data_IF_860340808220
#
_entry.id   IF_860340808220
#
_cell.length_a   1.000
_cell.length_b   1.000
_cell.length_c   1.000
_cell.angle_alpha   90.00
_cell.angle_beta   90.00
_cell.angle_gamma   90.00
#
_symmetry.space_group_name_H-M   'P 1'
#
loop_
_entity.id
_entity.type
_entity.pdbx_description
1 polymer ?
#
# COMPACT_ATOMS: atom_id res chain seq x y z
N UNK A 1 1.97 8.08 5.59
CA UNK A 1 2.22 8.28 4.28
C UNK A 1 3.06 7.94 3.30
N UNK A 2 3.91 7.72 3.69
CA UNK A 2 5.44 7.09 3.10
C UNK A 2 5.18 5.88 2.61
N UNK A 3 4.54 4.72 3.19
CA UNK A 3 3.90 3.47 2.60
C UNK A 3 2.92 3.66 1.40
N UNK A 4 2.47 4.25 1.94
CA UNK A 4 1.63 4.44 0.48
C UNK A 4 2.08 4.47 -1.33
N UNK A 5 2.82 5.88 -0.83
CA UNK A 5 3.44 6.58 -1.90
C UNK A 5 4.61 5.35 -2.58
N UNK A 6 5.32 4.47 -1.63
CA UNK A 6 6.27 3.99 -1.69
C UNK A 6 5.63 2.22 -2.57
N UNK A 7 4.36 1.70 -2.33
CA UNK A 7 3.62 0.72 -2.90
C UNK A 7 3.15 1.31 -4.58
N UNK A 8 2.52 2.23 -4.47
CA UNK A 8 2.10 3.06 -5.74
C UNK A 8 3.50 3.08 -6.53
N UNK A 9 4.53 3.57 -6.27
CA UNK A 9 6.14 3.36 -7.15
C UNK A 9 6.37 2.11 -7.32
N UNK A 10 6.20 1.30 -6.47
CA UNK A 10 6.81 -0.13 -7.01
C UNK A 10 5.75 -0.91 -7.62
N UNK A 11 4.92 -0.70 -7.26
CA UNK A 11 3.43 -1.97 -7.76
C UNK A 11 3.61 -2.81 -6.88
N UNK A 12 4.34 -3.18 -5.99
CA UNK A 12 4.68 -4.40 -5.17
C UNK A 12 4.83 -4.10 -3.72
N UNK A 13 3.95 -4.84 -2.89
CA UNK A 13 4.13 -4.67 -1.46
C UNK A 13 5.28 -5.38 -0.60
N UNK A 14 6.54 -5.95 -1.64
CA UNK A 14 7.46 -6.40 -1.27
C UNK A 14 8.65 -5.37 -1.46
N UNK A 15 8.62 -5.04 -2.65
CA UNK A 15 9.61 -4.26 -3.04
C UNK A 15 9.92 -2.60 -2.16
N UNK A 16 8.49 -2.75 -2.07
CA UNK A 16 7.70 -1.43 -0.99
C UNK A 16 8.32 -1.79 0.47
N UNK A 17 7.97 -2.53 0.53
CA UNK A 17 8.40 -2.83 2.42
C UNK A 17 10.39 -2.88 1.88
N UNK A 18 10.64 -3.41 1.15
CA UNK A 18 12.57 -3.25 1.07
C UNK A 18 12.73 -1.63 0.87
N UNK A 19 12.50 -1.00 0.03
CA UNK A 19 12.40 0.40 -0.55
C UNK A 19 12.08 1.27 1.19
N UNK A 20 11.36 0.79 1.60
CA UNK A 20 11.06 1.66 3.07
C UNK A 20 11.84 0.89 4.46
N UNK A 21 12.19 -0.02 4.10
CA UNK A 21 13.69 -0.69 5.35
C UNK A 21 13.08 -1.44 6.38
N UNK A 22 10.98 -1.53 6.11
CA UNK A 22 10.28 -2.44 7.04
C UNK A 22 9.80 -3.84 6.35
N UNK A 23 9.41 -4.44 7.07
CA UNK A 23 8.89 -5.71 6.71
C UNK A 23 7.63 -5.91 6.08
N UNK A 24 7.87 -6.54 4.88
CA UNK A 24 6.28 -6.66 4.25
C UNK A 24 5.04 -6.94 5.11
N UNK A 25 5.38 -7.82 6.19
CA UNK A 25 3.90 -7.78 7.02
C UNK A 25 3.76 -6.34 7.72
N UNK A 26 4.85 -5.73 8.44
CA UNK A 26 4.57 -4.79 8.86
C UNK A 26 3.40 -3.84 8.24
N UNK A 27 4.55 -3.21 6.79
CA UNK A 27 3.90 -2.35 6.17
C UNK A 27 2.11 -3.17 5.28
N UNK A 28 1.98 -4.34 5.35
CA UNK A 28 0.36 -4.64 5.08
C UNK A 28 -0.52 -4.54 5.94
N UNK A 29 0.30 -4.44 7.50
CA UNK A 29 -0.87 -4.43 8.31
C UNK A 29 -0.99 -2.61 8.80
N UNK A 30 0.20 -2.12 8.61
CA UNK A 30 0.24 -0.39 8.98
C UNK A 30 -1.11 0.23 7.38
N UNK A 31 -1.05 -0.65 5.95
CA UNK A 31 -2.13 0.00 5.19
C UNK A 31 -3.40 -0.63 5.64
N UNK A 32 -3.69 -2.04 6.06
CA UNK A 32 -4.70 -3.38 6.71
C UNK A 32 -5.31 -1.90 7.25
N UNK A 33 -4.84 -1.65 8.44
CA UNK A 33 -5.11 -0.47 9.73
C UNK A 33 -5.55 0.73 9.20
N UNK A 34 -5.20 1.24 8.08
CA UNK A 34 -5.47 2.44 7.37
C UNK A 34 -6.80 2.14 6.74
N UNK A 35 -7.10 1.23 5.73
CA UNK A 35 -7.99 0.58 5.61
C UNK A 35 -9.20 0.79 6.06
N UNK A 36 -8.69 -0.37 6.99
CA UNK A 36 -10.17 0.03 8.12
C UNK A 36 -10.35 0.99 8.85
N UNK A 37 -9.50 1.95 9.05
CA UNK A 37 -9.64 3.40 9.76
C UNK A 37 -10.46 4.25 8.82
N UNK A 38 -10.45 3.98 7.65
CA UNK A 38 -10.92 5.38 6.65
C UNK A 38 -12.02 4.36 5.98
N UNK A 39 -12.71 3.09 6.05
CA UNK A 39 -13.43 2.07 5.58
C UNK A 39 -13.55 2.10 4.05
N UNK A 40 -12.45 2.25 3.39
CA UNK A 40 -11.99 2.01 2.11
C UNK A 40 -10.58 0.99 1.64
N UNK A 41 -10.68 0.96 0.37
CA UNK A 41 -9.71 -0.16 0.10
C UNK A 41 -8.56 1.07 -0.59
N UNK A 42 -7.57 0.80 -0.06
CA UNK A 42 -6.45 1.76 -0.86
C UNK A 42 -5.62 0.99 -1.82
N UNK A 43 -5.45 0.01 -1.71
CA UNK A 43 -4.63 -1.27 -2.96
C UNK A 43 -5.61 -2.54 -3.21
N UNK A 44 -6.13 -2.69 -4.54
CA UNK A 44 -6.35 -3.92 -5.54
C UNK A 44 -5.54 -4.71 -5.13
N UNK A 45 -5.29 -5.68 -4.02
CA UNK A 45 -4.44 -6.64 -4.44
C UNK A 45 -5.11 -8.42 -5.53
N UNK A 46 -5.96 -8.26 -6.25
CA UNK A 46 -6.59 -8.90 -6.94
C UNK A 46 -5.95 -8.57 -8.34
N UNK A 47 -5.09 -7.59 -8.37
CA UNK A 47 -4.45 -7.24 -9.52
C UNK A 47 -3.08 -7.27 -9.67
N UNK A 48 -2.54 -8.30 -10.32
CA UNK A 48 -0.75 -7.75 -10.47
C UNK A 48 -0.31 -7.09 -11.96
N UNK A 49 0.36 -6.08 -11.41
CA UNK A 49 0.96 -5.38 -10.25
C UNK A 49 0.01 -4.92 -9.26
N UNK A 50 0.38 -4.75 -8.36
CA UNK A 50 -0.97 -4.17 -7.36
C UNK A 50 -0.97 -2.51 -7.20
N UNK A 51 -2.48 -1.98 -7.48
CA UNK A 51 -2.57 -0.59 -8.21
C UNK A 51 -3.40 -0.14 -7.29
N UNK A 52 -2.80 1.14 -6.95
CA UNK A 52 -4.04 1.64 -5.92
C UNK A 52 -5.41 1.95 -6.39
N UNK A 53 -6.13 2.27 -5.96
CA UNK A 53 -7.65 2.93 -5.95
C UNK A 53 -7.73 4.36 -5.85
N UNK A 54 -8.73 4.85 -6.47
CA UNK A 54 -8.28 6.47 -7.02
C UNK A 54 -8.15 6.89 -5.52
N UNK A 55 -8.57 6.30 -4.64
CA UNK A 55 -8.48 7.01 -3.05
C UNK A 55 -6.98 6.83 -2.56
N UNK A 56 -6.63 5.80 -2.93
CA UNK A 56 -5.06 5.49 -3.06
C UNK A 56 -3.50 6.34 -3.63
N UNK A 57 -4.10 6.51 -5.15
CA UNK A 57 -3.71 7.64 -5.29
C UNK A 57 -4.25 9.36 -5.25
N UNK A 58 -5.11 10.00 -4.29
CA UNK A 58 -5.07 10.97 -3.81
C UNK A 58 -4.20 10.77 -2.50
N UNK A 59 -3.96 9.85 -1.89
CA UNK A 59 -3.46 9.44 -0.49
C UNK A 59 -1.73 9.75 -0.77
N UNK A 60 -0.89 8.94 -1.70
CA UNK A 60 -0.05 9.05 -2.53
C UNK A 60 0.78 9.80 -3.09
#
# INVERSE_FOLDING_TARGET
MIYIVAVDSCGSFVDAAEECKVSQPALSMQIRKLENTLGVTLFDRSRRPNRPTEIGSCLA
#
